data_IF_181960319664
#
_entry.id   IF_181960319664
#
_cell.length_a   1.000
_cell.length_b   1.000
_cell.length_c   1.000
_cell.angle_alpha   90.00
_cell.angle_beta   90.00
_cell.angle_gamma   90.00
#
_symmetry.space_group_name_H-M   'P 1'
#
loop_
_entity.id
_entity.type
_entity.pdbx_description
1 polymer ?
#
# COMPACT_ATOMS: atom_id res chain seq x y z
N UNK A 1 32.99 -2.13 -34.33
CA UNK A 1 32.03 -1.36 -33.72
C UNK A 1 32.08 -1.30 -31.68
N UNK A 2 31.78 0.14 -31.43
CA UNK A 2 32.46 -0.11 -30.29
C UNK A 2 30.99 0.75 -29.61
N UNK A 3 30.62 0.21 -28.12
CA UNK A 3 31.17 -1.01 -27.73
C UNK A 3 30.17 -2.04 -28.35
N UNK A 4 31.47 -3.30 -28.57
CA UNK A 4 31.03 -4.58 -29.14
C UNK A 4 30.00 -5.37 -28.20
N UNK A 5 28.48 -6.20 -28.80
CA UNK A 5 27.74 -7.32 -28.38
C UNK A 5 26.53 -5.88 -28.32
N UNK A 6 25.77 -6.18 -27.33
CA UNK A 6 24.45 -5.29 -26.69
C UNK A 6 24.74 -4.52 -26.25
N UNK A 7 24.11 -2.86 -26.57
CA UNK A 7 23.87 -1.83 -26.21
C UNK A 7 23.00 -1.30 -25.43
N UNK A 8 23.09 -0.34 -24.24
CA UNK A 8 21.91 -0.02 -23.48
C UNK A 8 21.22 1.14 -24.13
N UNK A 9 20.15 0.97 -24.11
CA UNK A 9 19.32 1.63 -24.52
C UNK A 9 19.29 3.37 -24.22
N UNK A 10 19.40 4.02 -24.76
CA UNK A 10 20.28 5.91 -24.84
C UNK A 10 21.94 5.89 -24.92
N UNK A 11 22.59 4.82 -24.86
CA UNK A 11 24.01 5.05 -25.44
C UNK A 11 24.09 5.51 -27.15
N UNK A 12 25.42 5.37 -26.55
CA UNK A 12 25.69 5.67 -28.46
C UNK A 12 26.79 4.67 -28.94
N UNK A 13 26.68 4.38 -29.87
CA UNK A 13 27.23 3.35 -30.75
C UNK A 13 28.32 3.69 -32.13
N UNK A 14 29.16 3.60 -32.28
CA UNK A 14 29.94 4.05 -33.23
C UNK A 14 30.02 3.13 -33.80
N UNK A 15 30.30 3.17 -35.39
CA UNK A 15 30.56 2.00 -36.30
C UNK A 15 31.56 2.59 -37.57
N UNK A 16 32.53 1.49 -37.43
CA UNK A 16 33.90 2.26 -37.78
C UNK A 16 33.66 1.66 -39.03
N UNK A 17 33.85 2.08 -40.32
CA UNK A 17 33.74 1.53 -41.21
C UNK A 17 35.25 1.74 -42.26
N UNK A 18 36.24 0.93 -42.49
CA UNK A 18 37.62 0.49 -43.54
C UNK A 18 37.69 -0.06 -44.80
N UNK A 19 38.67 0.48 -45.05
CA UNK A 19 38.89 0.04 -46.60
C UNK A 19 40.51 -0.31 -46.57
N UNK A 20 40.95 -1.53 -47.69
CA UNK A 20 42.01 -1.70 -47.58
C UNK A 20 42.65 -1.11 -48.91
N UNK A 21 42.76 0.15 -49.40
CA UNK A 21 42.90 0.26 -50.50
C UNK A 21 44.48 1.56 -50.81
N UNK A 22 44.78 1.50 -51.72
CA UNK A 22 45.84 2.85 -51.90
C UNK A 22 45.43 3.93 -52.06
N UNK A 23 44.23 4.38 -52.54
CA UNK A 23 43.13 5.38 -52.60
C UNK A 23 42.89 6.09 -51.43
N UNK A 24 43.86 6.96 -50.83
CA UNK A 24 42.83 7.87 -49.70
C UNK A 24 42.31 8.40 -50.07
N UNK A 25 40.87 8.54 -48.81
CA UNK A 25 39.95 9.27 -48.97
C UNK A 25 39.05 8.96 -49.91
N UNK A 26 37.32 9.45 -49.48
CA UNK A 26 36.36 8.43 -50.26
C UNK A 26 35.11 8.86 -49.81
N UNK A 27 33.71 8.56 -50.04
CA UNK A 27 32.68 8.49 -49.19
C UNK A 27 32.18 6.72 -48.91
N UNK A 28 32.39 6.96 -47.38
CA UNK A 28 31.76 5.71 -46.72
C UNK A 28 29.94 5.83 -47.11
N UNK A 29 29.69 4.71 -46.86
CA UNK A 29 28.03 4.39 -46.75
C UNK A 29 27.65 3.44 -45.68
N UNK A 30 27.03 4.13 -44.88
CA UNK A 30 26.90 2.92 -43.65
C UNK A 30 25.11 2.44 -43.43
N UNK A 31 25.08 1.49 -43.97
CA UNK A 31 23.14 0.98 -44.46
C UNK A 31 22.77 0.27 -43.36
N UNK A 32 21.63 -0.32 -42.99
CA UNK A 32 21.14 -1.00 -42.26
C UNK A 32 20.40 -2.23 -43.42
N UNK A 33 20.41 -3.14 -42.83
CA UNK A 33 20.15 -4.17 -43.70
C UNK A 33 18.42 -4.25 -44.06
N UNK A 34 17.93 -4.34 -43.31
CA UNK A 34 16.50 -4.22 -43.46
C UNK A 34 15.70 -2.58 -42.93
N UNK A 35 14.80 -2.09 -43.50
CA UNK A 35 14.55 -0.67 -43.18
C UNK A 35 14.99 0.67 -44.38
N UNK A 36 15.05 2.20 -43.80
CA UNK A 36 15.54 2.92 -44.48
C UNK A 36 17.26 3.30 -44.07
N UNK A 37 17.99 2.29 -43.19
CA UNK A 37 18.56 3.87 -42.31
C UNK A 37 19.80 3.87 -43.46
N UNK A 38 20.62 5.05 -43.89
CA UNK A 38 21.45 5.02 -44.79
C UNK A 38 22.36 6.05 -44.30
N UNK A 39 23.35 6.24 -43.91
CA UNK A 39 24.10 7.66 -43.58
C UNK A 39 25.60 7.65 -44.72
N UNK A 40 26.07 9.05 -44.79
CA UNK A 40 27.06 9.08 -45.80
C UNK A 40 27.85 10.16 -44.64
N UNK A 41 29.54 9.47 -45.12
CA UNK A 41 30.36 10.40 -44.49
C UNK A 41 31.68 10.48 -45.89
N UNK A 42 32.19 11.76 -46.17
CA UNK A 42 33.91 11.74 -46.53
C UNK A 42 34.60 11.64 -45.66
N UNK A 43 35.63 11.08 -45.84
CA UNK A 43 36.84 11.04 -45.10
C UNK A 43 37.87 11.47 -46.09
N UNK A 44 39.12 12.21 -45.52
CA UNK A 44 40.40 11.89 -46.05
C UNK A 44 41.46 10.90 -46.41
N UNK A 45 41.46 10.20 -45.28
CA UNK A 45 41.49 8.74 -44.93
C UNK A 45 41.08 7.78 -45.31
N UNK A 46 41.46 6.29 -45.28
CA UNK A 46 40.73 5.25 -45.42
C UNK A 46 39.56 4.92 -44.76
N UNK A 47 39.55 5.31 -43.28
CA UNK A 47 38.10 4.82 -42.53
C UNK A 47 37.29 6.09 -42.29
N UNK A 48 36.21 5.83 -41.68
CA UNK A 48 35.41 6.74 -40.95
C UNK A 48 34.38 5.94 -39.74
N UNK A 49 34.21 6.84 -38.86
CA UNK A 49 33.42 6.31 -37.73
C UNK A 49 32.21 6.94 -37.93
N UNK A 50 31.01 6.42 -37.38
CA UNK A 50 30.05 6.59 -37.82
C UNK A 50 29.07 6.70 -36.10
N UNK A 51 28.72 7.47 -35.36
CA UNK A 51 27.91 8.00 -34.41
C UNK A 51 26.50 7.74 -34.85
N UNK A 52 26.22 6.85 -33.89
CA UNK A 52 24.64 6.94 -33.55
C UNK A 52 24.07 7.39 -32.21
N UNK A 53 23.76 8.40 -32.13
CA UNK A 53 23.62 9.06 -30.77
C UNK A 53 22.33 8.57 -30.18
N UNK A 54 22.09 8.00 -28.38
CA UNK A 54 21.16 7.62 -28.12
C UNK A 54 20.33 6.59 -28.94
N UNK A 55 21.07 5.43 -28.91
CA UNK A 55 20.26 4.36 -29.14
C UNK A 55 18.97 4.10 -28.94
N UNK A 56 17.85 3.77 -29.99
CA UNK A 56 16.73 2.81 -29.04
C UNK A 56 16.42 1.69 -30.29
N UNK A 57 15.33 0.96 -30.22
CA UNK A 57 14.43 0.06 -30.72
C UNK A 57 15.02 0.08 -31.89
N UNK A 58 14.49 1.05 -32.61
CA UNK A 58 14.35 1.34 -33.97
C UNK A 58 15.98 0.84 -34.60
N UNK A 59 16.96 1.62 -34.15
CA UNK A 59 18.52 1.31 -34.36
C UNK A 59 18.61 -0.63 -34.23
N UNK A 60 17.84 -1.14 -33.50
CA UNK A 60 18.29 -2.77 -33.92
C UNK A 60 18.25 -3.18 -34.92
N UNK A 61 19.49 -4.24 -35.33
CA UNK A 61 19.56 -4.64 -36.94
C UNK A 61 20.90 -4.48 -36.88
N UNK A 62 20.93 -5.35 -38.37
CA UNK A 62 22.17 -5.36 -38.81
C UNK A 62 22.49 -4.18 -39.64
N UNK A 63 24.17 -3.61 -39.67
CA UNK A 63 24.80 -2.57 -40.45
C UNK A 63 25.94 -3.50 -41.27
N UNK A 64 25.73 -2.49 -42.63
CA UNK A 64 26.76 -2.69 -43.59
C UNK A 64 27.42 -1.57 -44.12
N UNK A 65 29.06 -1.75 -44.56
CA UNK A 65 29.46 -0.45 -45.16
C UNK A 65 29.99 -0.78 -46.11
N UNK A 66 29.87 0.48 -47.56
CA UNK A 66 30.25 0.33 -48.73
C UNK A 66 30.85 2.05 -49.20
N UNK A 67 32.27 1.49 -49.38
CA UNK A 67 33.21 2.63 -50.20
C UNK A 67 32.67 3.07 -51.63
N UNK A 68 33.02 4.49 -51.44
CA UNK A 68 32.43 4.98 -52.76
C UNK A 68 33.75 5.93 -53.06
N UNK A 69 34.68 6.17 -54.47
CA UNK A 69 35.20 7.34 -54.48
C UNK A 69 35.18 7.72 -56.37
N UNK A 70 34.93 8.94 -56.37
CA UNK A 70 34.73 9.54 -57.37
C UNK A 70 36.16 10.23 -58.19
N UNK A 71 35.99 9.64 -59.48
CA UNK A 71 37.42 10.42 -60.15
C UNK A 71 36.95 11.32 -61.13
N UNK A 72 38.20 11.92 -61.75
CA UNK A 72 36.94 12.57 -63.10
C UNK A 72 36.74 11.42 -63.99
N UNK A 73 37.02 10.04 -64.30
CA UNK A 73 36.69 9.40 -65.13
C UNK A 73 35.73 8.63 -64.73
N UNK A 74 35.51 8.07 -63.90
CA UNK A 74 34.63 6.98 -63.10
C UNK A 74 34.95 7.13 -61.44
N UNK A 75 33.50 6.29 -60.92
CA UNK A 75 32.89 6.21 -59.72
C UNK A 75 33.67 4.93 -59.65
N UNK A 76 34.53 4.64 -58.67
CA UNK A 76 34.86 2.74 -57.66
C UNK A 76 33.70 2.86 -56.39
N UNK A 77 33.36 1.61 -56.08
CA UNK A 77 32.82 1.21 -55.94
C UNK A 77 32.67 -0.33 -54.92
N UNK A 78 33.07 -0.28 -53.80
CA UNK A 78 33.61 -1.54 -52.95
C UNK A 78 32.17 -2.01 -52.61
N UNK A 79 32.50 -3.69 -52.71
CA UNK A 79 31.53 -5.03 -52.54
C UNK A 79 30.90 -4.35 -50.95
N UNK A 80 30.18 -4.79 -50.44
CA UNK A 80 29.20 -4.28 -48.84
C UNK A 80 30.31 -5.04 -47.94
N UNK A 81 30.53 -4.32 -46.91
CA UNK A 81 31.20 -5.27 -46.05
C UNK A 81 30.57 -6.18 -45.26
N UNK A 82 31.21 -7.18 -44.53
CA UNK A 82 30.20 -8.13 -43.20
C UNK A 82 29.66 -7.21 -42.47
N UNK A 83 28.55 -7.63 -42.18
CA UNK A 83 27.70 -7.43 -41.37
C UNK A 83 27.97 -7.86 -39.75
N UNK A 84 27.40 -6.01 -39.21
CA UNK A 84 27.81 -5.94 -37.74
C UNK A 84 26.16 -5.82 -37.17
N UNK A 85 26.04 -6.50 -36.31
CA UNK A 85 25.03 -6.03 -35.24
C UNK A 85 24.62 -5.38 -34.45
N UNK A 86 24.11 -4.70 -33.98
CA UNK A 86 23.09 -3.48 -33.01
C UNK A 86 22.35 -4.63 -32.77
N UNK A 87 22.61 -4.69 -31.45
CA UNK A 87 21.00 -5.22 -30.68
C UNK A 87 20.95 -4.32 -29.23
N UNK A 88 20.02 -3.95 -28.85
CA UNK A 88 19.68 -3.10 -28.04
C UNK A 88 19.16 -3.80 -26.74
N UNK A 89 19.60 -3.59 -25.76
CA UNK A 89 18.93 -4.24 -24.73
C UNK A 89 18.78 -2.91 -23.38
N UNK A 90 17.69 -3.18 -22.16
CA UNK A 90 17.72 -1.79 -21.13
C UNK A 90 18.06 -2.61 -20.22
N UNK A 91 18.80 -1.85 -19.25
CA UNK A 91 18.64 -1.70 -17.79
C UNK A 91 17.77 -0.91 -17.11
N UNK A 92 16.98 -1.27 -16.36
CA UNK A 92 16.02 -0.68 -15.31
C UNK A 92 16.99 -0.46 -14.23
N UNK A 93 16.88 0.82 -13.34
CA UNK A 93 16.99 0.97 -12.03
C UNK A 93 16.26 -0.17 -11.02
N UNK A 94 16.53 -0.02 -9.71
CA UNK A 94 15.27 -0.46 -8.66
C UNK A 94 14.22 0.38 -8.58
N UNK A 95 12.99 -0.18 -8.29
CA UNK A 95 11.79 0.78 -8.25
C UNK A 95 11.91 1.40 -6.62
N UNK A 96 11.13 2.32 -6.52
CA UNK A 96 10.51 3.00 -5.79
C UNK A 96 9.63 2.52 -5.26
N UNK A 97 9.07 2.27 -4.12
CA UNK A 97 7.43 1.85 -3.24
C UNK A 97 7.66 2.28 -2.14
N UNK A 98 6.09 2.85 -1.92
CA UNK A 98 5.61 3.25 -0.77
C UNK A 98 4.58 3.15 -0.45
N UNK A 99 4.05 3.59 0.52
CA UNK A 99 2.66 2.79 1.08
C UNK A 99 1.45 4.35 2.14
N UNK A 100 0.74 4.32 1.65
CA UNK A 100 -0.42 5.39 2.39
C UNK A 100 -1.37 4.04 2.84
N UNK A 101 -1.84 4.73 4.01
CA UNK A 101 -1.16 5.66 4.95
C UNK A 101 0.35 4.69 5.63
N UNK A 102 1.79 5.70 5.49
CA UNK A 102 2.68 5.21 5.95
C UNK A 102 2.97 4.48 7.43
N UNK A 103 2.11 4.41 7.90
CA UNK A 103 2.14 4.34 9.88
C UNK A 103 1.03 2.96 9.50
N UNK A 104 1.09 2.13 10.79
CA UNK A 104 0.21 1.29 11.14
C UNK A 104 -1.27 1.37 10.97
N UNK A 105 -1.70 0.29 10.35
CA UNK A 105 -2.56 0.19 9.35
C UNK A 105 -3.92 -0.62 10.85
N UNK A 106 -5.03 -0.10 10.76
CA UNK A 106 -5.93 -0.53 10.99
C UNK A 106 -6.96 -1.69 10.90
N UNK A 107 -7.13 -2.48 10.76
CA UNK A 107 -8.04 -4.03 10.70
C UNK A 107 -9.29 -3.48 10.21
N UNK A 108 -9.36 -3.96 8.90
CA UNK A 108 -10.29 -3.70 7.90
C UNK A 108 -10.03 -2.48 6.96
N UNK A 109 -9.21 -1.55 7.20
CA UNK A 109 -8.69 -0.35 6.31
C UNK A 109 -8.50 -0.88 5.26
N UNK A 110 -8.37 0.60 4.34
CA UNK A 110 -8.22 0.00 2.95
C UNK A 110 -6.39 0.85 3.16
N UNK A 111 -5.33 -0.10 1.63
CA UNK A 111 -4.36 0.63 1.72
C UNK A 111 -3.50 0.91 0.55
N UNK A 112 -3.02 2.08 0.07
CA UNK A 112 -2.86 2.06 -1.19
C UNK A 112 -1.36 1.94 -0.97
N UNK A 113 -0.79 0.68 -1.84
CA UNK A 113 1.00 0.61 -2.06
C UNK A 113 1.23 0.93 -3.81
N UNK A 114 2.43 2.16 -3.47
CA UNK A 114 2.60 2.82 -4.80
C UNK A 114 4.48 2.56 -5.33
N UNK A 115 4.30 1.77 -6.51
CA UNK A 115 5.62 1.34 -7.12
C UNK A 115 5.74 2.60 -8.21
N UNK A 116 7.18 3.10 -7.83
CA UNK A 116 7.71 4.15 -9.00
C UNK A 116 8.48 3.92 -9.62
N UNK A 117 9.10 3.88 -10.77
CA UNK A 117 10.47 3.38 -11.90
C UNK A 117 10.95 4.80 -12.30
N UNK A 118 11.83 4.78 -12.40
CA UNK A 118 12.49 5.89 -13.44
C UNK A 118 13.15 5.79 -14.51
N UNK A 119 12.51 5.78 -15.44
CA UNK A 119 12.86 5.30 -16.44
C UNK A 119 11.85 6.16 -17.82
N UNK A 120 12.33 6.52 -19.05
CA UNK A 120 11.69 6.88 -20.45
C UNK A 120 11.18 5.82 -20.80
N UNK A 121 11.08 4.79 -20.85
CA UNK A 121 9.88 3.37 -21.41
C UNK A 121 9.02 3.39 -20.44
N UNK A 122 7.90 4.46 -21.17
CA UNK A 122 6.57 4.04 -20.61
C UNK A 122 5.80 2.90 -21.03
N UNK A 123 4.71 2.54 -20.14
CA UNK A 123 3.55 1.81 -20.56
C UNK A 123 4.19 0.36 -19.86
N UNK A 124 4.57 -0.24 -18.91
CA UNK A 124 5.14 -1.68 -18.33
C UNK A 124 4.40 -2.50 -17.44
N UNK A 125 4.67 -3.13 -16.47
CA UNK A 125 3.78 -4.05 -15.89
C UNK A 125 4.45 -3.84 -14.45
N UNK A 126 3.57 -3.05 -13.43
CA UNK A 126 4.38 -3.37 -12.11
C UNK A 126 3.67 -4.64 -11.57
N UNK A 127 4.23 -5.22 -10.96
CA UNK A 127 4.31 -6.30 -9.74
C UNK A 127 4.63 -6.40 -8.28
N UNK A 128 3.80 -6.15 -7.68
CA UNK A 128 3.83 -6.03 -6.14
C UNK A 128 3.49 -7.49 -5.80
N UNK A 129 4.48 -7.90 -4.66
CA UNK A 129 4.97 -9.58 -4.32
C UNK A 129 5.01 -9.54 -3.01
N UNK A 130 4.80 -9.94 -1.84
CA UNK A 130 4.85 -10.83 -0.71
C UNK A 130 6.39 -10.88 -0.49
N UNK A 131 7.20 -10.98 0.04
CA UNK A 131 8.36 -11.26 0.10
C UNK A 131 8.33 -13.18 0.79
N UNK A 132 7.09 -13.27 1.22
CA UNK A 132 6.67 -14.64 2.27
C UNK A 132 5.48 -14.83 1.72
N UNK A 133 5.16 -16.16 1.14
CA UNK A 133 3.53 -16.33 0.54
C UNK A 133 3.89 -16.63 -0.73
N UNK A 134 2.44 -16.46 -1.16
CA UNK A 134 1.93 -16.60 -2.35
C UNK A 134 1.22 -15.16 -3.19
N UNK A 135 1.44 -14.53 -2.22
CA UNK A 135 0.63 -12.88 -2.76
C UNK A 135 1.52 -12.25 -4.14
N UNK A 136 0.72 -12.12 -5.08
CA UNK A 136 1.56 -11.61 -6.19
C UNK A 136 0.48 -10.79 -6.89
N UNK A 137 0.44 -9.26 -7.38
CA UNK A 137 -0.49 -8.67 -8.13
C UNK A 137 0.40 -8.27 -9.51
N UNK A 138 -0.34 -7.83 -10.47
CA UNK A 138 0.26 -7.19 -11.84
C UNK A 138 -1.05 -5.91 -11.92
N UNK A 139 -0.24 -5.12 -12.28
CA UNK A 139 -0.90 -4.40 -12.82
C UNK A 139 0.16 -3.25 -14.09
N UNK A 140 -0.49 -3.24 -15.09
CA UNK A 140 -0.12 -2.19 -15.82
C UNK A 140 -0.47 -0.67 -15.93
N UNK A 141 0.99 -0.18 -16.22
CA UNK A 141 0.59 1.49 -16.27
C UNK A 141 1.37 2.04 -17.63
N UNK A 142 0.45 2.93 -17.70
CA UNK A 142 0.93 4.08 -19.16
C UNK A 142 1.95 4.83 -18.50
N UNK A 143 2.05 4.86 -17.37
CA UNK A 143 3.02 6.08 -16.87
C UNK A 143 4.51 4.95 -15.73
N UNK A 144 5.02 6.14 -15.31
CA UNK A 144 6.18 5.37 -14.90
C UNK A 144 5.69 4.86 -13.29
N UNK A 145 4.34 4.86 -13.03
CA UNK A 145 4.32 4.34 -11.45
C UNK A 145 2.57 3.71 -11.52
N UNK A 146 2.49 2.78 -10.49
CA UNK A 146 1.44 2.24 -10.56
C UNK A 146 0.76 2.08 -9.04
N UNK A 147 -0.13 1.81 -8.29
CA UNK A 147 -0.72 2.22 -7.04
C UNK A 147 -2.25 0.78 -6.89
N UNK A 148 -1.29 -0.27 -6.24
CA UNK A 148 -2.50 -1.53 -5.95
C UNK A 148 -3.07 -0.88 -4.33
N UNK A 149 -4.49 -0.97 -4.28
CA UNK A 149 -5.30 -0.85 -3.14
C UNK A 149 -5.58 -2.16 -2.85
N UNK A 150 -5.15 -2.43 -1.63
CA UNK A 150 -5.35 -3.68 -0.98
C UNK A 150 -6.64 -3.13 0.05
N UNK A 151 -7.76 -3.36 -0.57
CA UNK A 151 -8.80 -3.15 0.27
C UNK A 151 -9.70 -4.25 1.40
N UNK A 152 -9.99 -3.91 2.88
CA UNK A 152 -10.48 -4.44 4.29
C UNK A 152 -8.92 -5.79 4.49
N UNK A 153 -7.68 -5.09 4.94
CA UNK A 153 -6.59 -5.49 5.08
C UNK A 153 -7.47 -6.69 6.81
N UNK A 154 -6.55 -7.26 6.55
CA UNK A 154 -6.28 -8.33 7.94
C UNK A 154 -5.26 -8.82 8.11
N UNK A 155 -5.07 -9.47 8.82
CA UNK A 155 -3.66 -10.16 9.89
C UNK A 155 -2.73 -11.12 9.02
N UNK A 156 -3.50 -11.80 7.53
CA UNK A 156 -3.02 -12.64 6.73
C UNK A 156 -2.03 -11.71 5.59
N UNK A 157 -2.73 -10.48 5.24
CA UNK A 157 -2.13 -9.62 4.37
C UNK A 157 -0.52 -8.97 5.40
N UNK A 158 -0.36 -9.14 6.46
CA UNK A 158 0.84 -8.75 6.99
C UNK A 158 1.99 -8.95 6.61
N UNK A 159 3.09 -8.24 6.06
CA UNK A 159 3.98 -8.97 6.04
C UNK A 159 5.12 -7.85 5.43
N UNK A 160 6.37 -8.42 4.42
CA UNK A 160 7.00 -7.81 3.59
C UNK A 160 6.59 -7.50 2.27
N UNK A 161 6.61 -6.37 1.59
CA UNK A 161 6.03 -6.30 0.02
C UNK A 161 7.33 -5.85 -0.76
N UNK A 162 7.41 -6.01 -2.12
CA UNK A 162 8.23 -5.28 -3.00
C UNK A 162 7.96 -5.30 -4.53
N UNK A 163 8.32 -4.52 -4.99
CA UNK A 163 7.94 -4.15 -6.30
C UNK A 163 8.85 -4.94 -7.31
N UNK A 164 8.55 -5.22 -8.84
CA UNK A 164 9.12 -5.06 -9.64
C UNK A 164 8.79 -4.59 -10.67
N UNK A 165 9.33 -4.26 -11.40
CA UNK A 165 8.70 -2.95 -13.19
C UNK A 165 9.53 -4.48 -14.23
N UNK A 166 8.70 -4.39 -15.04
CA UNK A 166 8.50 -5.53 -16.44
C UNK A 166 8.18 -4.54 -17.86
N UNK A 167 8.89 -4.57 -18.79
CA UNK A 167 8.58 -4.01 -19.86
C UNK A 167 8.66 -4.99 -21.04
N UNK A 168 7.86 -5.48 -21.58
CA UNK A 168 7.64 -5.79 -22.56
C UNK A 168 7.62 -5.26 -24.28
N UNK A 169 8.38 -5.45 -25.25
CA UNK A 169 8.44 -4.44 -26.81
C UNK A 169 7.60 -5.31 -26.79
N UNK A 170 6.79 -4.21 -27.80
CA UNK A 170 5.95 -4.33 -28.64
C UNK A 170 5.65 -5.40 -30.10
N UNK A 171 6.91 -5.80 -30.28
CA UNK A 171 7.46 -6.52 -31.49
C UNK A 171 8.11 -7.69 -31.07
N UNK A 172 8.67 -8.38 -29.87
CA UNK A 172 9.49 -8.84 -29.90
C UNK A 172 9.12 -10.20 -28.44
N UNK A 173 9.60 -11.14 -28.03
CA UNK A 173 9.12 -11.75 -26.65
C UNK A 173 10.26 -11.36 -25.64
N UNK A 174 10.94 -10.24 -25.99
CA UNK A 174 12.34 -9.88 -24.71
C UNK A 174 11.17 -9.00 -24.11
N UNK A 175 11.56 -9.48 -22.37
CA UNK A 175 11.03 -9.52 -21.39
C UNK A 175 11.82 -8.60 -20.58
N UNK A 176 12.09 -7.15 -20.34
CA UNK A 176 13.12 -6.49 -19.77
C UNK A 176 12.30 -6.50 -18.27
N UNK A 177 13.37 -6.98 -16.93
CA UNK A 177 13.10 -6.73 -15.79
C UNK A 177 13.52 -5.82 -15.00
N UNK A 178 13.08 -5.50 -13.90
CA UNK A 178 13.77 -4.33 -13.17
C UNK A 178 14.40 -5.31 -11.99
N UNK A 179 15.72 -4.94 -11.51
CA UNK A 179 15.71 -5.72 -9.72
C UNK A 179 14.46 -5.46 -8.81
N UNK A 180 14.21 -6.04 -7.82
CA UNK A 180 12.83 -6.38 -6.48
C UNK A 180 13.49 -4.73 -5.74
N UNK A 181 12.41 -3.74 -5.53
CA UNK A 181 12.37 -2.61 -5.18
C UNK A 181 12.89 -3.23 -3.58
N UNK A 182 12.90 -1.95 -2.64
CA UNK A 182 13.49 -2.41 -1.18
C UNK A 182 12.01 -2.73 -0.62
N UNK A 183 12.18 -3.29 0.65
CA UNK A 183 10.73 -3.58 1.26
C UNK A 183 10.40 -2.54 2.16
N UNK A 184 9.00 -2.74 1.96
CA UNK A 184 8.15 -1.83 3.36
C UNK A 184 7.15 -2.92 3.71
N UNK A 185 7.08 -2.96 4.75
CA UNK A 185 6.50 -3.66 6.08
C UNK A 185 5.25 -3.39 5.93
N UNK A 186 4.15 -3.95 5.89
CA UNK A 186 2.69 -3.80 6.50
C UNK A 186 2.39 -4.31 7.86
N UNK A 187 1.99 -3.46 8.81
CA UNK A 187 1.97 -4.16 10.07
C UNK A 187 0.24 -3.88 10.17
N UNK A 188 -0.35 -4.75 10.98
CA UNK A 188 -2.53 -4.42 11.26
C UNK A 188 -2.22 -4.13 12.56
N UNK A 189 -2.62 -3.62 12.86
CA UNK A 189 -2.99 -2.93 14.73
C UNK A 189 -4.60 -2.41 14.48
N UNK A 190 -5.04 -3.18 15.87
CA UNK A 190 -6.67 -3.35 16.11
C UNK A 190 -6.98 -1.65 17.18
N UNK A 191 -7.28 -0.65 16.88
CA UNK A 191 -7.46 0.15 17.92
C UNK A 191 -9.09 0.42 17.80
N UNK A 192 -9.26 0.22 19.31
CA UNK A 192 -10.90 0.41 19.72
C UNK A 192 -10.73 1.70 20.69
N UNK A 193 -11.48 1.97 20.86
CA UNK A 193 -11.95 3.55 21.76
C UNK A 193 -12.39 2.93 23.03
N UNK A 194 -12.00 4.18 23.93
CA UNK A 194 -12.88 4.12 24.81
C UNK A 194 -14.35 3.62 25.26
N UNK A 195 -14.85 2.84 25.17
CA UNK A 195 -16.93 2.86 25.50
C UNK A 195 -17.36 4.29 26.19
N UNK A 196 -18.36 4.88 25.81
CA UNK A 196 -18.95 5.30 27.13
C UNK A 196 -19.96 4.77 27.82
N UNK A 197 -20.46 4.78 29.26
CA UNK A 197 -21.11 4.52 29.95
C UNK A 197 -22.24 5.48 30.43
N UNK A 198 -23.09 5.02 30.72
CA UNK A 198 -24.53 5.86 30.72
C UNK A 198 -25.62 5.41 31.85
N UNK A 199 -26.26 6.00 32.38
CA UNK A 199 -27.15 5.09 33.68
C UNK A 199 -28.49 6.24 33.57
N UNK A 200 -29.74 5.11 33.17
CA UNK A 200 -30.73 5.89 33.05
C UNK A 200 -32.11 4.93 34.32
N UNK A 201 -33.54 5.35 34.80
CA UNK A 201 -34.27 4.88 35.53
C UNK A 201 -35.36 5.08 34.92
N UNK A 202 -36.05 3.96 33.97
CA UNK A 202 -37.33 4.00 33.59
C UNK A 202 -38.69 4.99 34.82
N UNK A 203 -38.27 4.50 35.76
CA UNK A 203 -39.31 4.40 36.82
C UNK A 203 -38.66 6.17 37.42
N UNK A 204 -38.10 6.97 36.92
CA UNK A 204 -37.58 8.11 37.69
C UNK A 204 -37.15 8.11 39.30
N UNK A 205 -36.28 7.06 39.19
CA UNK A 205 -35.66 6.99 40.59
C UNK A 205 -34.31 7.56 40.54
N UNK A 206 -33.60 7.36 39.80
CA UNK A 206 -32.77 8.46 39.34
C UNK A 206 -32.65 10.03 39.86
N UNK A 207 -31.17 10.37 40.90
CA UNK A 207 -31.30 12.03 40.48
C UNK A 207 -29.48 11.59 40.54
N UNK A 208 -28.76 12.43 39.13
CA UNK A 208 -27.57 12.67 39.08
C UNK A 208 -27.04 13.54 39.77
N UNK A 209 -25.63 13.24 40.38
CA UNK A 209 -24.93 14.64 40.99
C UNK A 209 -23.49 14.33 40.65
N UNK A 210 -22.92 15.20 41.13
CA UNK A 210 -21.54 15.22 40.21
C UNK A 210 -20.51 14.49 40.86
N UNK A 211 -21.09 13.73 41.86
CA UNK A 211 -20.07 13.17 42.80
C UNK A 211 -20.60 11.51 42.18
N UNK A 212 -21.93 11.19 42.35
CA UNK A 212 -22.77 9.92 42.00
C UNK A 212 -24.02 9.98 41.30
N UNK A 213 -24.43 8.63 40.79
CA UNK A 213 -26.03 8.47 40.19
C UNK A 213 -26.71 8.10 41.44
N UNK A 214 -27.26 8.46 41.84
CA UNK A 214 -28.01 8.04 43.34
C UNK A 214 -29.70 7.86 42.81
N UNK A 215 -29.67 6.19 43.24
CA UNK A 215 -30.71 5.66 43.01
C UNK A 215 -32.18 5.30 43.84
N UNK A 216 -32.99 5.59 43.71
CA UNK A 216 -33.91 5.03 44.95
C UNK A 216 -33.82 3.73 45.14
N UNK A 217 -34.03 3.09 46.56
CA UNK A 217 -34.48 1.23 46.43
C UNK A 217 -35.55 1.29 46.40
N UNK A 218 -35.66 -0.18 45.60
CA UNK A 218 -37.34 -0.39 44.81
C UNK A 218 -36.88 -0.24 43.47
N UNK A 219 -36.96 1.34 43.41
CA UNK A 219 -36.89 1.76 41.64
C UNK A 219 -36.02 0.41 40.44
N UNK A 220 -36.49 0.48 39.49
CA UNK A 220 -35.55 0.00 38.52
C UNK A 220 -34.14 1.15 38.06
N UNK A 221 -33.16 0.53 37.58
CA UNK A 221 -32.26 1.30 36.73
C UNK A 221 -31.59 0.16 35.50
N UNK A 222 -31.06 0.87 34.64
CA UNK A 222 -30.07 0.56 33.23
C UNK A 222 -28.86 1.19 33.36
N UNK A 223 -27.60 0.60 33.23
CA UNK A 223 -26.50 0.74 32.72
C UNK A 223 -26.53 0.38 31.36
N UNK A 224 -25.95 1.45 30.44
CA UNK A 224 -25.71 1.07 29.06
C UNK A 224 -24.20 1.85 28.52
N UNK A 225 -23.80 0.94 27.94
CA UNK A 225 -22.45 0.50 27.41
C UNK A 225 -22.37 1.03 26.27
N UNK A 226 -21.98 2.06 25.34
CA UNK A 226 -21.62 2.37 24.14
C UNK A 226 -20.30 2.65 23.45
N UNK A 227 -20.33 2.37 22.22
CA UNK A 227 -18.96 2.48 21.80
C UNK A 227 -19.01 2.87 20.19
N UNK A 228 -18.47 3.82 19.52
CA UNK A 228 -17.91 3.77 18.41
C UNK A 228 -16.85 3.01 17.53
N UNK A 229 -17.41 1.87 17.30
CA UNK A 229 -16.86 0.84 16.72
C UNK A 229 -16.95 0.37 15.35
N UNK A 230 -15.88 0.07 14.20
CA UNK A 230 -16.34 -0.27 13.10
C UNK A 230 -16.66 -2.22 12.81
N UNK A 231 -15.98 -2.88 14.18
CA UNK A 231 -15.91 -3.91 14.17
C UNK A 231 -17.12 -5.11 14.16
N UNK A 232 -17.89 -5.72 13.65
CA UNK A 232 -18.47 -6.09 14.10
C UNK A 232 -19.11 -7.03 15.46
N UNK A 233 -20.02 -7.35 16.23
CA UNK A 233 -20.12 -8.70 16.79
C UNK A 233 -19.10 -8.68 17.54
N UNK A 234 -18.68 -7.25 18.99
CA UNK A 234 -18.28 -7.44 20.06
C UNK A 234 -19.10 -7.44 20.89
N UNK A 235 -18.62 -7.79 22.91
CA UNK A 235 -19.00 -7.75 23.74
C UNK A 235 -18.51 -6.77 24.72
N UNK A 236 -19.67 -6.61 25.60
CA UNK A 236 -19.37 -5.64 26.26
C UNK A 236 -19.08 -6.37 28.10
N UNK A 237 -18.28 -6.07 28.84
CA UNK A 237 -17.96 -6.71 30.21
C UNK A 237 -18.36 -5.21 30.93
N UNK A 238 -19.51 -5.39 31.87
CA UNK A 238 -19.49 -4.39 33.10
C UNK A 238 -19.11 -4.87 34.31
N UNK A 239 -18.08 -3.92 34.20
CA UNK A 239 -17.01 -4.44 35.60
C UNK A 239 -18.29 -3.43 36.93
N UNK A 240 -18.39 -4.58 37.81
CA UNK A 240 -18.78 -3.89 39.31
C UNK A 240 -17.59 -4.57 40.24
N UNK A 241 -17.02 -2.69 41.21
CA UNK A 241 -16.06 -2.35 42.05
C UNK A 241 -15.22 -3.86 42.08
N UNK A 242 -14.71 -3.66 40.79
CA UNK A 242 -13.45 -3.80 40.50
C UNK A 242 -13.08 -5.59 40.26
N UNK A 243 -14.45 -6.23 40.61
CA UNK A 243 -13.88 -7.63 41.09
C UNK A 243 -15.30 -8.69 40.20
N UNK A 244 -16.95 -7.85 39.99
CA UNK A 244 -17.76 -8.46 39.21
C UNK A 244 -17.74 -8.43 37.97
N UNK A 245 -17.92 -9.21 36.83
CA UNK A 245 -17.58 -8.99 35.66
C UNK A 245 -19.23 -9.89 35.39
N UNK A 246 -20.29 -9.19 34.39
CA UNK A 246 -21.53 -9.59 33.89
C UNK A 246 -21.25 -9.28 32.44
N UNK A 247 -21.17 -10.19 31.23
CA UNK A 247 -20.93 -9.45 30.08
C UNK A 247 -22.63 -9.55 28.99
N UNK A 248 -22.41 -8.95 27.95
CA UNK A 248 -23.66 -8.95 27.16
C UNK A 248 -22.75 -8.69 25.34
N UNK A 249 -23.47 -9.27 24.62
CA UNK A 249 -23.01 -9.03 22.64
C UNK A 249 -23.59 -7.82 22.85
N UNK A 250 -22.99 -6.62 22.19
CA UNK A 250 -23.48 -5.59 21.80
C UNK A 250 -24.56 -5.81 20.76
N UNK A 251 -25.96 -4.85 20.58
CA UNK A 251 -26.38 -5.04 19.57
C UNK A 251 -26.38 -3.32 19.53
N UNK A 252 -26.18 -3.68 17.95
CA UNK A 252 -26.64 -1.64 17.18
C UNK A 252 -24.80 -1.26 18.10
N UNK A 253 -23.67 -1.48 18.49
CA UNK A 253 -22.56 -1.08 19.26
C UNK A 253 -23.13 -0.52 20.99
N UNK A 254 -23.80 -1.36 20.95
CA UNK A 254 -24.41 -1.19 22.58
C UNK A 254 -24.98 -1.87 23.46
N UNK A 255 -25.12 -2.05 24.31
CA UNK A 255 -25.50 -3.37 25.45
C UNK A 255 -26.04 -2.64 26.95
N UNK A 256 -26.93 -2.87 27.10
CA UNK A 256 -28.20 -2.72 28.20
C UNK A 256 -27.96 -3.83 29.51
N UNK A 257 -27.76 -3.36 30.46
CA UNK A 257 -27.59 -4.10 31.71
C UNK A 257 -28.37 -3.78 32.44
N UNK A 258 -29.69 -4.43 32.76
CA UNK A 258 -31.10 -3.98 33.32
C UNK A 258 -30.91 -4.65 35.28
N UNK A 259 -31.28 -3.30 35.88
CA UNK A 259 -31.64 -3.79 37.40
C UNK A 259 -33.34 -3.53 37.79
N UNK A 260 -33.67 -4.72 37.56
CA UNK A 260 -35.25 -4.60 37.68
C UNK A 260 -35.57 -3.78 39.11
N UNK A 261 -34.75 -3.88 40.15
CA UNK A 261 -34.98 -3.69 41.65
C UNK A 261 -33.57 -3.35 42.26
N UNK A 262 -33.54 -2.16 42.56
CA UNK A 262 -32.44 -1.47 43.00
C UNK A 262 -32.11 -2.07 44.41
N UNK A 263 -31.00 -2.18 44.97
CA UNK A 263 -31.30 -2.85 46.05
C UNK A 263 -29.54 -2.50 47.03
N UNK A 264 -29.24 -2.45 48.24
CA UNK A 264 -27.99 -2.41 48.62
C UNK A 264 -26.65 -2.83 48.15
N UNK A 265 -27.21 -4.27 47.56
CA UNK A 265 -25.55 -4.72 47.06
C UNK A 265 -25.60 -4.40 45.66
N UNK A 266 -26.40 -3.22 45.03
CA UNK A 266 -25.68 -2.74 43.73
C UNK A 266 -25.32 -1.59 43.83
N UNK A 267 -24.91 -0.95 45.25
CA UNK A 267 -24.05 0.07 45.23
C UNK A 267 -22.54 -0.04 45.23
N UNK A 268 -22.19 0.64 44.48
CA UNK A 268 -20.75 0.42 43.89
C UNK A 268 -20.44 1.42 42.78
N UNK A 269 -18.74 0.92 42.31
CA UNK A 269 -17.96 1.58 41.04
C UNK A 269 -18.54 0.43 40.02
N UNK A 270 -19.57 1.11 38.61
CA UNK A 270 -19.50 0.50 37.74
C UNK A 270 -18.41 1.26 36.20
N UNK A 271 -18.17 0.20 35.58
CA UNK A 271 -17.14 1.04 34.20
C UNK A 271 -17.56 -0.19 33.36
N UNK A 272 -17.14 0.08 31.96
CA UNK A 272 -17.36 -1.27 30.43
C UNK A 272 -16.41 -1.58 30.04
N UNK A 273 -15.77 -2.07 29.67
CA UNK A 273 -14.62 -2.87 28.62
C UNK A 273 -15.57 -3.39 27.25
N UNK A 274 -15.13 -3.05 26.28
CA UNK A 274 -15.45 -3.62 24.85
C UNK A 274 -14.19 -4.67 25.06
N UNK A 275 -14.94 -6.06 24.05
CA UNK A 275 -13.72 -6.46 23.54
C UNK A 275 -14.39 -6.99 22.73
N UNK A 276 -13.35 -6.67 21.08
CA UNK A 276 -13.71 -8.05 20.08
C UNK A 276 -12.79 -9.63 19.56
N UNK A 277 -13.47 -10.30 18.76
CA UNK A 277 -12.72 -11.00 18.55
C UNK A 277 -12.54 -10.87 17.05
N UNK A 278 -11.16 -10.48 16.19
CA UNK A 278 -10.99 -10.69 15.01
C UNK A 278 -10.02 -11.33 15.18
N UNK A 279 -10.53 -12.63 13.71
CA UNK A 279 -9.49 -13.64 12.99
C UNK A 279 -9.43 -14.69 14.24
N UNK A 280 -8.82 -14.91 14.92
CA UNK A 280 -8.88 -15.79 16.12
C UNK A 280 -8.22 -15.27 17.59
N UNK A 281 -7.97 -13.84 17.71
CA UNK A 281 -7.09 -12.87 18.76
C UNK A 281 -8.16 -11.98 19.51
N UNK A 282 -8.53 -11.70 20.45
CA UNK A 282 -9.40 -10.93 21.19
C UNK A 282 -8.39 -9.35 21.41
N UNK A 283 -9.43 -8.56 21.43
CA UNK A 283 -8.68 -7.07 21.44
C UNK A 283 -9.97 -6.32 22.48
N UNK A 284 -9.37 -5.71 23.33
CA UNK A 284 -9.91 -4.82 24.61
C UNK A 284 -10.06 -3.43 23.94
N UNK A 285 -10.75 -2.65 24.46
CA UNK A 285 -10.50 -1.93 24.80
C UNK A 285 -10.45 -1.21 25.94
N UNK A 286 -9.47 0.14 26.34
CA UNK A 286 -9.60 1.08 27.39
C UNK A 286 -11.22 0.41 28.65
N UNK A 287 -10.55 0.49 29.35
CA UNK A 287 -12.15 0.77 30.76
C UNK A 287 -12.52 2.16 31.10
N UNK A 288 -13.39 2.15 30.59
CA UNK A 288 -14.16 3.49 31.10
C UNK A 288 -13.91 4.18 32.38
N UNK A 289 -13.93 5.60 32.57
CA UNK A 289 -14.21 6.00 33.92
C UNK A 289 -15.31 5.57 34.62
N UNK A 290 -15.15 5.31 36.05
CA UNK A 290 -16.02 4.17 36.69
C UNK A 290 -17.44 5.60 36.86
N UNK A 291 -18.59 4.96 36.72
CA UNK A 291 -19.77 5.19 37.50
C UNK A 291 -20.40 4.97 39.06
N UNK A 292 -20.12 5.95 40.12
CA UNK A 292 -20.35 5.78 40.75
C UNK A 292 -22.25 5.87 41.63
N UNK A 293 -22.39 4.35 41.82
CA UNK A 293 -23.89 4.60 41.99
C UNK A 293 -23.79 4.33 43.35
N UNK A 294 -25.18 4.87 43.73
CA UNK A 294 -25.17 5.21 45.61
C UNK A 294 -27.06 4.98 45.65
N UNK A 295 -27.42 3.83 46.55
CA UNK A 295 -29.07 3.19 46.85
C UNK A 295 -29.28 3.90 47.82
N UNK A 296 -29.89 4.89 47.52
CA UNK A 296 -30.98 5.92 48.77
C UNK A 296 -32.45 5.33 48.84
N UNK A 297 -32.72 5.10 50.07
CA UNK A 297 -33.96 5.23 50.90
C UNK A 297 -35.16 6.29 50.27
N UNK A 298 -36.32 5.31 49.68
CA UNK A 298 -37.20 6.35 49.70
C UNK A 298 -37.67 7.25 50.79
N UNK A 299 -37.84 8.37 50.51
CA UNK A 299 -38.35 9.18 51.29
C UNK A 299 -39.51 9.18 51.88
N UNK A 300 -40.57 8.96 51.50
CA UNK A 300 -41.73 8.14 51.97
C UNK A 300 -41.61 7.59 53.14
N UNK A 301 -40.75 7.00 53.55
CA UNK A 301 -40.96 6.03 54.85
C UNK A 301 -39.87 6.79 55.77
N UNK A 302 -39.54 8.42 55.81
CA UNK A 302 -39.29 9.06 56.75
C UNK A 302 -40.37 9.60 57.65
N UNK A 303 -41.74 9.38 56.86
CA UNK A 303 -42.83 10.53 57.51
C UNK A 303 -43.69 9.72 57.96
N UNK A 304 -43.28 8.40 58.53
CA UNK A 304 -44.40 7.75 59.43
C UNK A 304 -44.05 7.94 60.97
N UNK A 305 -43.07 8.18 61.47
CA UNK A 305 -42.90 8.66 62.92
C UNK A 305 -42.96 9.69 63.56
N UNK A 306 -43.78 9.96 63.66
CA UNK A 306 -44.37 11.30 65.11
C UNK A 306 -45.42 10.45 65.78
N UNK A 307 -45.48 10.26 66.80
CA UNK A 307 -45.60 9.51 67.49
C UNK A 307 -47.24 9.92 67.66
N UNK A 308 -48.60 9.81 67.79
CA UNK A 308 -49.49 10.16 68.51
C UNK A 308 -49.51 10.47 70.21
N UNK A 309 -49.48 11.03 70.63
CA UNK A 309 -49.46 11.44 72.41
C UNK A 309 -50.48 12.64 73.26
N UNK A 310 -51.18 12.53 73.58
CA UNK A 310 -51.53 13.03 74.68
C UNK A 310 -52.16 14.78 74.61
N UNK A 311 -53.38 15.17 74.65
CA UNK A 311 -54.31 14.95 76.01
C UNK A 311 -56.04 15.01 75.18
#
# INVERSE_FOLDING_TARGET
MNPAGEVNWGQDVDITCSVSTQLLGGTFILQKTSGSFRENQTSSTNSVTFNIPKVNFDNEGSYQCQYEKRTESQTFRSDLSDSVRVSVTVTFPKPSISMNPASEVNWGQDVGITCSISTQLLGGTFILQKTSGSFRENQTSSTNSATFTISKVDFDKEGLYQCQYKYQKRSSIDEFSSPQSNSIRLSITVHLQTPSISLTSPDGGLVLSPEAAQVTRGSSFVITCSINSIYPDGHFFLIFSGSSVTSKSAVDHSASFNFPVAEYKHQGNYSCVYEVTLSTRKFNSTETESISVIIKLPLLLLVTSVAVGAL
#
